data_IF_832071495151
#
_entry.id   IF_832071495151
#
_cell.length_a   1.000
_cell.length_b   1.000
_cell.length_c   1.000
_cell.angle_alpha   90.00
_cell.angle_beta   90.00
_cell.angle_gamma   90.00
#
_symmetry.space_group_name_H-M   'P 1'
#
loop_
_entity.id
_entity.type
_entity.pdbx_description
1 polymer ?
#
# COMPACT_ATOMS: atom_id res chain seq x y z
N UNK A 1 30.01 -8.78 -4.11
CA UNK A 1 28.50 -8.96 -4.40
C UNK A 1 28.10 -8.72 -6.07
N UNK A 2 27.97 -9.97 -6.55
CA UNK A 2 27.58 -9.52 -8.39
C UNK A 2 26.41 -8.52 -8.78
N UNK A 3 26.72 -7.17 -9.16
CA UNK A 3 26.09 -6.29 -10.00
C UNK A 3 24.21 -6.47 -10.12
N UNK A 4 24.33 -7.56 -10.84
CA UNK A 4 23.14 -8.67 -11.38
C UNK A 4 22.05 -8.91 -9.98
N UNK A 5 22.55 -9.27 -8.93
CA UNK A 5 21.48 -10.11 -7.91
C UNK A 5 20.91 -8.40 -7.15
N UNK A 6 22.04 -7.53 -6.94
CA UNK A 6 21.32 -6.62 -6.32
C UNK A 6 20.13 -5.96 -7.05
N UNK A 7 20.13 -5.77 -8.02
CA UNK A 7 18.65 -5.29 -9.02
C UNK A 7 17.55 -6.00 -8.66
N UNK A 8 18.14 -8.03 -8.71
CA UNK A 8 16.80 -8.77 -8.80
C UNK A 8 16.01 -8.63 -7.71
N UNK A 9 16.72 -8.12 -6.75
CA UNK A 9 16.68 -7.97 -5.01
C UNK A 9 16.07 -6.63 -4.94
N UNK A 10 16.26 -5.59 -5.38
CA UNK A 10 15.32 -4.27 -5.49
C UNK A 10 13.84 -4.40 -6.16
N UNK A 11 14.22 -5.25 -7.44
CA UNK A 11 12.57 -5.47 -8.27
C UNK A 11 11.73 -6.13 -7.18
N UNK A 12 12.39 -7.13 -6.69
CA UNK A 12 11.67 -8.09 -5.98
C UNK A 12 11.07 -7.55 -4.55
N UNK A 13 11.94 -6.25 -3.90
CA UNK A 13 11.12 -5.27 -3.04
C UNK A 13 9.82 -4.32 -3.48
N UNK A 14 10.36 -3.83 -4.67
CA UNK A 14 9.13 -2.84 -5.42
C UNK A 14 7.91 -3.93 -5.27
N UNK A 15 7.92 -4.94 -6.15
CA UNK A 15 7.29 -5.74 -6.09
C UNK A 15 6.33 -6.04 -5.45
N UNK A 16 6.99 -6.47 -4.20
CA UNK A 16 6.61 -6.84 -2.50
C UNK A 16 5.69 -5.47 -1.54
N UNK A 17 6.76 -4.35 -2.03
CA UNK A 17 5.66 -3.18 -1.30
C UNK A 17 4.24 -3.16 -2.25
N UNK A 18 4.59 -3.20 -3.24
CA UNK A 18 3.28 -2.68 -4.63
C UNK A 18 1.86 -3.79 -4.06
N UNK A 19 2.07 -5.14 -3.92
CA UNK A 19 1.39 -6.55 -3.51
C UNK A 19 0.81 -5.98 -2.13
N UNK A 20 1.72 -5.64 -0.96
CA UNK A 20 1.42 -5.67 0.75
C UNK A 20 0.13 -4.28 0.11
N UNK A 21 0.60 -3.01 -0.48
CA UNK A 21 -0.21 -1.78 -0.44
C UNK A 21 -1.43 -1.99 -1.12
N UNK A 22 -1.36 -2.77 -2.39
CA UNK A 22 -3.00 -3.30 -2.83
C UNK A 22 -3.58 -4.12 -2.07
N UNK A 23 -3.13 -4.87 -1.05
CA UNK A 23 -3.57 -5.83 0.39
C UNK A 23 -4.42 -4.67 1.34
N UNK A 24 -3.77 -3.71 1.65
CA UNK A 24 -3.98 -2.99 2.22
C UNK A 24 -5.07 -1.69 1.76
N UNK A 25 -5.36 -1.32 0.60
CA UNK A 25 -6.43 -0.93 -0.20
C UNK A 25 -7.65 -1.24 0.46
N UNK A 26 -7.82 -2.66 0.13
CA UNK A 26 -8.59 -4.03 0.13
C UNK A 26 -9.17 -3.64 1.67
N UNK A 27 -8.35 -3.66 2.15
CA UNK A 27 -8.50 -3.60 4.13
C UNK A 27 -9.44 -2.59 4.56
N UNK A 28 -8.43 -1.15 3.48
CA UNK A 28 -9.26 0.00 3.73
C UNK A 28 -10.85 0.16 3.24
N UNK A 29 -11.15 -0.46 2.40
CA UNK A 29 -12.25 -0.41 1.97
C UNK A 29 -13.12 -1.43 2.40
N UNK A 30 -13.13 -2.18 2.81
CA UNK A 30 -13.87 -3.03 3.88
C UNK A 30 -13.71 -2.94 5.44
N UNK A 31 -12.88 -1.61 5.66
CA UNK A 31 -13.19 -1.20 7.37
C UNK A 31 -14.17 -0.38 7.11
N UNK A 32 -14.54 -0.71 8.04
CA UNK A 32 -16.38 -0.33 8.87
C UNK A 32 -16.37 1.10 9.66
N UNK A 33 -14.95 1.18 10.79
CA UNK A 33 -14.66 2.23 11.36
C UNK A 33 -13.30 2.90 11.26
N UNK A 34 -13.14 4.35 11.57
CA UNK A 34 -12.57 5.33 11.07
C UNK A 34 -10.57 4.48 11.90
N UNK A 35 -10.99 3.95 13.00
CA UNK A 35 -10.01 3.50 13.68
C UNK A 35 -9.17 2.02 12.51
N UNK A 36 -9.68 1.52 12.49
CA UNK A 36 -9.66 0.62 11.22
C UNK A 36 -9.23 1.36 10.21
N UNK A 37 -9.59 2.31 9.66
CA UNK A 37 -8.35 2.89 8.42
C UNK A 37 -7.72 3.44 9.08
N UNK A 38 -7.45 3.94 10.47
CA UNK A 38 -6.41 5.10 11.05
C UNK A 38 -5.64 3.93 11.01
N UNK A 39 -5.63 2.59 11.41
CA UNK A 39 -4.53 1.54 11.78
C UNK A 39 -3.98 1.00 10.34
N UNK A 40 -4.95 0.97 9.32
CA UNK A 40 -4.50 0.68 8.11
C UNK A 40 -3.29 1.32 7.44
N UNK A 41 -3.88 2.63 7.46
CA UNK A 41 -2.81 4.18 7.10
C UNK A 41 -1.13 4.13 8.01
N UNK A 42 -1.69 3.62 9.04
CA UNK A 42 -0.19 3.72 10.22
C UNK A 42 0.40 2.44 9.78
N UNK A 43 0.04 0.92 9.44
CA UNK A 43 0.44 0.25 8.90
C UNK A 43 1.30 0.08 7.37
N UNK A 44 0.56 0.94 6.83
CA UNK A 44 1.34 1.41 5.24
C UNK A 44 2.41 2.65 5.19
N UNK A 45 2.49 3.07 6.04
CA UNK A 45 3.64 3.93 6.20
C UNK A 45 4.96 3.22 6.94
N UNK A 46 4.35 2.00 7.36
CA UNK A 46 5.83 1.68 8.02
C UNK A 46 6.25 0.48 6.33
N UNK A 47 4.97 0.17 5.67
CA UNK A 47 4.66 -0.83 4.42
C UNK A 47 5.99 0.15 3.50
N UNK A 48 5.52 1.38 3.32
CA UNK A 48 5.93 1.98 1.99
C UNK A 48 5.54 3.76 2.40
N UNK A 49 6.94 3.89 3.19
CA UNK A 49 7.09 5.14 3.82
C UNK A 49 6.83 6.72 2.87
N UNK A 50 7.30 5.95 1.57
CA UNK A 50 7.26 6.85 0.56
C UNK A 50 6.02 7.53 -0.54
N UNK A 51 5.27 6.77 0.20
CA UNK A 51 3.35 6.97 -0.42
C UNK A 51 2.95 7.55 0.58
N UNK A 52 2.17 8.93 -0.14
CA UNK A 52 1.32 10.09 0.24
C UNK A 52 0.32 8.87 0.45
N UNK A 53 -1.01 9.55 1.67
CA UNK A 53 -2.32 9.20 1.86
C UNK A 53 -2.92 9.05 0.46
N UNK A 54 -3.02 10.38 -0.30
CA UNK A 54 -3.33 10.90 -1.81
C UNK A 54 -3.28 9.77 -3.01
N UNK A 55 -2.05 9.51 -3.04
CA UNK A 55 -1.58 8.16 -3.69
C UNK A 55 -1.91 6.77 -3.88
N UNK A 56 -2.24 6.39 -2.02
CA UNK A 56 -2.68 5.42 -1.88
C UNK A 56 -4.50 5.10 -2.07
N UNK A 57 -5.17 6.18 -1.90
CA UNK A 57 -6.60 6.03 -1.74
C UNK A 57 -6.68 6.33 -3.40
N UNK A 58 -5.86 6.96 -4.31
CA UNK A 58 -6.81 7.46 -5.85
C UNK A 58 -6.60 6.30 -6.60
N UNK A 59 -5.98 5.22 -6.17
CA UNK A 59 -6.76 3.64 -6.76
C UNK A 59 -7.80 3.17 -6.76
N UNK A 60 -8.59 3.92 -5.54
CA UNK A 60 -9.84 2.82 -4.69
C UNK A 60 -10.72 4.31 -4.56
N UNK A 61 -10.17 5.52 -5.06
CA UNK A 61 -11.37 6.15 -5.05
C UNK A 61 -12.69 6.42 -6.01
N UNK A 62 -12.69 5.70 -6.67
CA UNK A 62 -14.15 5.38 -7.25
C UNK A 62 -14.95 4.08 -6.99
N UNK A 63 -14.16 3.41 -5.98
CA UNK A 63 -15.15 2.91 -5.21
C UNK A 63 -15.46 2.91 -3.72
N UNK A 64 -14.65 4.24 -3.42
CA UNK A 64 -15.03 4.89 -2.07
C UNK A 64 -16.33 6.07 -2.47
N UNK A 65 -16.41 6.52 -3.37
CA UNK A 65 -17.55 7.57 -3.81
C UNK A 65 -18.72 6.73 -4.53
N UNK A 66 -18.71 5.58 -4.85
CA UNK A 66 -20.39 4.75 -5.16
C UNK A 66 -20.49 4.19 -4.10
N UNK A 67 -20.29 4.28 -2.42
CA UNK A 67 -20.53 3.46 -1.10
C UNK A 67 -21.47 4.81 -1.00
#
# INVERSE_FOLDING_TARGET
MRKGQIRQSELHKREKRREKTNILRIRYLNAKTDEERKAILEKLMKVNPYITIEQFLKPIEKKLNKT
#
